data_IF_410986123505
#
_entry.id   IF_410986123505
#
_cell.length_a   1.000
_cell.length_b   1.000
_cell.length_c   1.000
_cell.angle_alpha   90.00
_cell.angle_beta   90.00
_cell.angle_gamma   90.00
#
_symmetry.space_group_name_H-M   'P 1'
#
loop_
_entity.id
_entity.type
_entity.pdbx_description
1 polymer ?
#
# COMPACT_ATOMS: atom_id res chain seq x y z
N UNK A 1 -0.60 11.46 68.64
CA UNK A 1 -0.97 10.23 68.36
C UNK A 1 -1.74 10.79 67.27
N UNK A 2 -1.43 10.36 66.07
CA UNK A 2 -0.55 8.89 65.40
C UNK A 2 -1.10 9.16 64.45
N UNK A 3 -0.08 8.80 63.29
CA UNK A 3 -0.03 8.57 61.77
C UNK A 3 -0.37 7.26 61.76
N UNK A 4 -1.44 7.38 60.42
CA UNK A 4 -2.14 6.06 59.88
C UNK A 4 -1.65 5.93 58.46
N UNK A 5 -0.50 5.43 58.09
CA UNK A 5 0.02 4.60 56.94
C UNK A 5 -1.23 4.35 55.95
N UNK A 6 -2.02 4.73 54.51
CA UNK A 6 -2.89 4.06 53.92
C UNK A 6 -1.89 2.98 53.00
N UNK A 7 -2.10 1.90 52.73
CA UNK A 7 -1.86 1.04 52.08
C UNK A 7 -2.45 1.05 51.02
N UNK A 8 -2.19 1.69 49.92
CA UNK A 8 -2.75 1.54 48.50
C UNK A 8 -2.20 0.18 48.03
N UNK A 9 -3.09 -0.75 47.63
CA UNK A 9 -3.22 -1.66 46.38
C UNK A 9 -3.26 -1.10 45.43
N UNK A 10 -1.67 -1.29 44.90
CA UNK A 10 -2.06 -1.63 43.41
C UNK A 10 -2.29 -2.87 42.40
N UNK A 11 -3.62 -2.90 41.95
CA UNK A 11 -3.89 -4.02 41.08
C UNK A 11 -3.27 -3.67 39.89
N UNK A 12 -2.60 -4.31 39.54
CA UNK A 12 -1.62 -4.49 38.32
C UNK A 12 -2.70 -5.70 37.62
N UNK A 13 -3.51 -5.18 36.38
CA UNK A 13 -3.87 -5.82 35.68
C UNK A 13 -3.34 -6.09 34.48
N UNK A 14 -2.23 -7.26 34.91
CA UNK A 14 -1.46 -8.27 33.47
C UNK A 14 -2.21 -8.81 32.64
N UNK A 15 -2.66 -8.15 31.36
CA UNK A 15 -3.61 -8.73 30.37
C UNK A 15 -2.43 -8.91 29.23
N UNK A 16 -2.06 -10.50 29.44
CA UNK A 16 -1.12 -11.52 28.59
C UNK A 16 -2.73 -11.35 27.81
N UNK A 17 -2.24 -10.41 26.52
CA UNK A 17 -3.19 -11.28 25.31
C UNK A 17 -1.75 -12.13 24.27
N UNK A 18 -2.03 -13.03 24.09
CA UNK A 18 -1.42 -13.98 23.37
C UNK A 18 -1.74 -13.90 22.34
N UNK A 19 -0.26 -13.62 21.16
CA UNK A 19 -0.70 -13.85 19.95
C UNK A 19 -1.12 -14.99 18.90
N UNK A 20 -2.04 -15.00 18.70
CA UNK A 20 -2.13 -16.42 17.54
C UNK A 20 -2.73 -15.67 16.93
N UNK A 21 -1.86 -15.64 15.67
CA UNK A 21 -1.80 -15.61 13.85
C UNK A 21 -2.31 -16.69 13.28
N UNK A 22 -3.99 -16.21 13.28
CA UNK A 22 -4.62 -16.60 12.44
C UNK A 22 -4.80 -16.32 11.46
N UNK A 23 -4.48 -15.93 10.23
CA UNK A 23 -4.48 -15.81 8.96
C UNK A 23 -6.07 -16.60 8.75
N UNK A 24 -7.25 -15.52 9.19
CA UNK A 24 -8.41 -15.13 8.10
C UNK A 24 -8.62 -14.65 6.95
N UNK A 25 -7.81 -15.91 5.77
CA UNK A 25 -8.67 -15.63 4.61
C UNK A 25 -10.04 -15.90 4.33
N UNK A 26 -10.73 -15.04 4.67
CA UNK A 26 -12.08 -16.26 4.06
C UNK A 26 -13.01 -14.72 3.27
N UNK A 27 -12.70 -14.67 1.50
CA UNK A 27 -13.49 -13.49 1.15
C UNK A 27 -14.85 -13.76 1.07
N UNK A 28 -15.54 -12.46 0.42
CA UNK A 28 -17.19 -12.68 0.10
C UNK A 28 -17.67 -12.13 1.47
N UNK A 29 -18.45 -10.66 0.87
CA UNK A 29 -19.82 -10.43 1.81
C UNK A 29 -21.02 -10.99 1.86
N UNK A 30 -21.31 -11.24 3.21
CA UNK A 30 -22.31 -11.84 3.50
C UNK A 30 -23.40 -10.40 4.20
N UNK A 31 -24.00 -9.47 3.15
CA UNK A 31 -24.86 -8.55 2.87
C UNK A 31 -25.79 -9.14 2.48
N UNK A 32 -26.77 -9.31 3.54
CA UNK A 32 -28.44 -9.86 3.48
C UNK A 32 -28.82 -9.07 2.51
N UNK A 33 -28.88 -7.56 2.09
CA UNK A 33 -29.31 -6.80 1.57
C UNK A 33 -29.03 -7.20 -0.33
N UNK A 34 -27.72 -8.29 -0.44
CA UNK A 34 -27.61 -8.39 -1.90
C UNK A 34 -28.61 -9.22 -2.48
N UNK A 35 -29.41 -10.24 -1.63
CA UNK A 35 -29.98 -10.81 -2.27
C UNK A 35 -31.25 -10.83 -3.27
N UNK A 36 -31.86 -9.79 -2.53
CA UNK A 36 -32.94 -9.21 -2.91
C UNK A 36 -32.49 -8.36 -4.65
N UNK A 37 -31.88 -8.82 -5.67
CA UNK A 37 -31.86 -8.45 -6.72
C UNK A 37 -31.49 -9.47 -7.47
N UNK A 38 -32.27 -10.44 -8.14
CA UNK A 38 -31.86 -11.38 -9.22
C UNK A 38 -33.86 -11.81 -9.23
N UNK A 39 -34.05 -11.18 -10.80
CA UNK A 39 -35.27 -11.26 -11.19
C UNK A 39 -36.44 -11.18 -10.35
N UNK A 40 -37.45 -10.68 -10.93
CA UNK A 40 -38.69 -10.31 -11.25
C UNK A 40 -39.03 -12.23 -12.26
N UNK A 41 -39.35 -12.65 -11.20
CA UNK A 41 -40.27 -13.70 -12.17
C UNK A 41 -40.62 -13.08 -13.51
N UNK A 42 -40.99 -13.57 -14.51
CA UNK A 42 -41.73 -12.92 -15.57
C UNK A 42 -42.92 -13.51 -15.69
N UNK A 43 -44.05 -13.01 -15.03
CA UNK A 43 -45.42 -13.55 -14.52
C UNK A 43 -46.61 -12.17 -15.32
N UNK A 44 -45.72 -11.76 -16.10
CA UNK A 44 -46.01 -10.30 -16.42
C UNK A 44 -46.85 -10.49 -18.06
N UNK A 45 -46.59 -11.59 -18.68
CA UNK A 45 -47.05 -12.30 -19.76
C UNK A 45 -48.21 -13.24 -20.17
N UNK A 46 -48.65 -14.37 -19.42
CA UNK A 46 -49.69 -15.36 -19.48
C UNK A 46 -51.16 -14.54 -19.79
N UNK A 47 -51.46 -13.80 -19.09
CA UNK A 47 -53.05 -13.62 -17.96
C UNK A 47 -54.11 -12.62 -18.46
N UNK A 48 -53.99 -11.86 -18.88
CA UNK A 48 -54.42 -10.58 -19.27
C UNK A 48 -54.13 -9.57 -20.58
N UNK A 49 -54.95 -10.19 -21.71
CA UNK A 49 -55.32 -9.56 -22.89
C UNK A 49 -56.69 -9.94 -22.94
N UNK A 50 -57.75 -9.72 -22.61
CA UNK A 50 -59.22 -9.84 -22.78
C UNK A 50 -59.15 -9.16 -24.36
N UNK A 51 -59.37 -9.75 -25.51
CA UNK A 51 -59.76 -9.24 -27.03
C UNK A 51 -61.05 -8.57 -27.04
N UNK A 52 -61.43 -7.57 -25.95
CA UNK A 52 -62.73 -7.02 -26.15
C UNK A 52 -62.17 -5.32 -25.84
N UNK A 53 -63.09 -4.46 -26.54
CA UNK A 53 -63.01 -3.53 -26.33
C UNK A 53 -61.87 -2.43 -27.35
N UNK A 54 -62.13 -2.65 -28.81
CA UNK A 54 -62.04 -1.23 -29.73
C UNK A 54 -61.60 -0.01 -29.49
N UNK A 55 -60.56 0.12 -30.61
CA UNK A 55 -60.39 1.22 -29.58
C UNK A 55 -61.10 2.88 -29.73
N UNK A 56 -61.65 2.77 -28.39
CA UNK A 56 -62.48 4.71 -28.73
C UNK A 56 -61.56 4.94 -28.52
N UNK A 57 -61.26 6.09 -29.23
CA UNK A 57 -60.14 7.14 -29.43
C UNK A 57 -60.26 8.42 -28.20
N UNK A 58 -61.74 8.48 -27.75
CA UNK A 58 -61.94 9.39 -26.48
C UNK A 58 -61.48 8.80 -25.33
N UNK A 59 -60.85 7.40 -24.90
CA UNK A 59 -61.05 6.59 -24.10
C UNK A 59 -59.54 7.22 -23.36
N UNK A 60 -59.52 8.00 -22.29
CA UNK A 60 -57.90 8.61 -21.77
C UNK A 60 -57.26 7.52 -20.84
N UNK A 61 -56.27 7.02 -21.69
CA UNK A 61 -55.52 5.97 -21.47
C UNK A 61 -54.65 6.17 -19.87
N UNK A 62 -54.39 5.85 -18.72
CA UNK A 62 -53.60 5.94 -17.92
C UNK A 62 -52.15 6.26 -18.04
N UNK A 63 -51.83 7.72 -18.28
CA UNK A 63 -50.31 7.85 -18.46
C UNK A 63 -49.64 7.48 -16.92
N UNK A 64 -48.32 7.09 -17.75
CA UNK A 64 -46.94 6.66 -16.28
C UNK A 64 -46.89 8.06 -16.22
N UNK A 65 -46.95 8.63 -15.16
CA UNK A 65 -45.94 10.13 -14.93
C UNK A 65 -44.56 9.66 -14.43
N UNK A 66 -43.66 10.30 -15.01
CA UNK A 66 -41.96 10.17 -14.56
C UNK A 66 -42.09 10.33 -13.65
N UNK A 67 -41.09 9.60 -12.47
CA UNK A 67 -40.87 9.53 -11.12
C UNK A 67 -39.54 10.42 -10.67
N UNK A 68 -40.20 11.65 -10.20
CA UNK A 68 -39.38 13.07 -10.51
C UNK A 68 -37.89 12.54 -9.50
N UNK A 69 -37.87 12.15 -9.08
CA UNK A 69 -36.00 11.43 -8.70
C UNK A 69 -35.48 10.75 -9.87
N UNK A 70 -36.12 9.86 -10.82
CA UNK A 70 -35.89 9.46 -11.82
C UNK A 70 -35.81 10.65 -12.98
N UNK A 71 -36.61 11.68 -12.92
CA UNK A 71 -36.36 12.23 -14.12
C UNK A 71 -35.41 13.44 -13.84
N UNK A 72 -35.11 14.01 -12.57
CA UNK A 72 -33.83 15.06 -11.89
C UNK A 72 -32.40 13.76 -12.52
N UNK A 73 -32.16 14.48 -13.19
CA UNK A 73 -30.35 14.02 -13.24
C UNK A 73 -29.20 14.85 -12.38
N UNK A 74 -29.86 15.78 -12.15
CA UNK A 74 -29.14 16.20 -10.86
C UNK A 74 -29.19 15.74 -9.62
N UNK A 75 -29.92 15.27 -9.37
CA UNK A 75 -30.71 14.66 -7.86
C UNK A 75 -30.11 12.97 -7.91
N UNK A 76 -29.76 12.41 -9.03
CA UNK A 76 -29.31 11.16 -9.61
C UNK A 76 -27.50 11.26 -9.58
N UNK A 77 -26.78 12.09 -9.95
CA UNK A 77 -25.75 12.37 -9.89
C UNK A 77 -25.28 12.85 -8.55
N UNK A 78 -25.61 13.74 -7.66
CA UNK A 78 -25.32 13.97 -6.48
C UNK A 78 -25.34 12.56 -5.69
N UNK A 79 -26.98 11.56 -5.95
CA UNK A 79 -26.51 10.66 -5.01
C UNK A 79 -25.17 9.16 -5.26
N UNK A 80 -25.23 9.16 -6.88
CA UNK A 80 -23.65 8.33 -7.23
C UNK A 80 -22.58 8.95 -6.57
N UNK A 81 -22.54 10.40 -6.52
CA UNK A 81 -21.22 10.99 -5.80
C UNK A 81 -20.83 10.85 -4.53
N UNK A 82 -21.77 10.86 -3.64
CA UNK A 82 -22.12 10.87 -2.15
C UNK A 82 -21.72 9.52 -1.99
N UNK A 83 -22.72 8.14 -2.66
CA UNK A 83 -21.75 6.90 -2.57
C UNK A 83 -20.38 6.61 -2.86
N UNK A 84 -20.13 7.55 -3.85
CA UNK A 84 -18.80 7.24 -4.27
C UNK A 84 -17.41 7.96 -3.71
N UNK A 85 -17.84 9.01 -1.94
CA UNK A 85 -17.02 9.87 -1.90
C UNK A 85 -17.27 8.77 -0.48
N UNK A 86 -18.32 7.84 0.28
CA UNK A 86 -18.59 7.78 1.02
C UNK A 86 -17.43 6.02 0.85
N UNK A 87 -17.82 5.44 -0.10
CA UNK A 87 -16.81 3.96 -0.41
C UNK A 87 -15.53 4.40 -0.54
N UNK A 88 -14.93 5.60 -0.86
CA UNK A 88 -13.58 6.40 -1.12
C UNK A 88 -13.41 6.54 -0.15
N UNK A 89 -14.16 6.94 1.44
CA UNK A 89 -13.27 7.69 2.44
C UNK A 89 -13.30 8.71 2.83
N UNK A 90 -13.82 9.55 1.31
CA UNK A 90 -13.34 10.95 1.29
C UNK A 90 -14.45 11.34 1.84
N UNK A 91 -15.21 11.10 2.90
CA UNK A 91 -16.31 11.41 3.69
C UNK A 91 -16.04 13.00 3.80
N UNK A 92 -17.43 13.99 3.72
CA UNK A 92 -17.30 15.40 3.78
C UNK A 92 -17.56 15.25 5.52
N UNK A 93 -17.80 14.05 6.37
CA UNK A 93 -18.19 14.03 7.94
C UNK A 93 -16.37 13.36 7.97
N UNK A 94 -16.68 14.53 9.28
CA UNK A 94 -15.07 14.14 9.85
C UNK A 94 -15.29 12.97 10.95
N UNK A 95 -14.32 11.45 10.47
CA UNK A 95 -14.33 10.39 10.65
C UNK A 95 -14.70 10.64 12.33
N UNK A 96 -15.70 9.07 12.96
CA UNK A 96 -16.24 9.23 14.25
C UNK A 96 -14.74 9.00 14.81
N UNK A 97 -15.29 9.84 16.54
CA UNK A 97 -14.06 10.30 17.04
C UNK A 97 -13.23 9.59 17.96
N UNK A 98 -13.46 8.12 17.69
CA UNK A 98 -13.00 7.02 17.98
C UNK A 98 -11.77 6.47 16.90
N UNK A 99 -12.66 6.80 15.71
CA UNK A 99 -11.74 6.07 14.37
C UNK A 99 -10.37 7.23 14.23
N UNK A 100 -10.93 8.61 14.24
CA UNK A 100 -9.76 9.55 14.64
C UNK A 100 -8.48 9.38 15.77
N UNK A 101 -8.80 9.02 16.57
CA UNK A 101 -8.27 8.47 17.83
C UNK A 101 -7.15 7.05 17.67
N UNK A 102 -8.10 6.37 17.12
CA UNK A 102 -7.06 5.25 16.86
C UNK A 102 -6.27 5.09 15.45
N UNK A 103 -6.23 6.28 14.48
CA UNK A 103 -5.57 6.74 13.44
C UNK A 103 -4.90 7.55 14.20
N UNK A 104 -5.02 8.61 15.15
CA UNK A 104 -3.94 9.09 15.37
C UNK A 104 -3.17 8.59 16.60
N UNK A 105 -3.39 7.66 16.88
CA UNK A 105 -2.66 6.75 17.96
C UNK A 105 -1.61 5.79 17.01
N UNK A 106 -2.63 5.03 15.92
CA UNK A 106 -1.34 4.20 14.88
C UNK A 106 -0.23 5.30 14.53
N UNK A 107 -0.77 6.36 14.08
CA UNK A 107 0.21 7.42 13.37
C UNK A 107 1.34 7.83 14.27
N UNK A 108 1.39 7.72 15.50
CA UNK A 108 2.08 8.63 16.42
C UNK A 108 3.40 7.63 16.82
N UNK A 109 2.64 6.44 17.52
CA UNK A 109 3.18 5.04 17.42
C UNK A 109 4.51 5.03 15.86
N UNK A 110 4.00 5.27 14.72
CA UNK A 110 4.97 5.12 13.75
C UNK A 110 6.35 6.05 13.84
N UNK A 111 5.62 7.04 14.28
CA UNK A 111 6.48 8.33 14.17
C UNK A 111 7.43 8.32 15.78
N UNK A 112 7.39 7.70 16.72
CA UNK A 112 7.83 7.38 17.72
C UNK A 112 8.74 6.78 17.21
N UNK A 113 8.28 4.96 16.99
CA UNK A 113 9.73 4.15 16.29
C UNK A 113 10.26 4.77 15.78
N UNK A 114 10.00 5.63 14.32
CA UNK A 114 11.29 6.64 13.48
C UNK A 114 11.89 7.43 14.25
N UNK A 115 11.54 8.00 15.33
CA UNK A 115 12.18 9.11 15.90
C UNK A 115 13.15 8.30 16.90
N UNK A 116 12.85 7.14 17.37
CA UNK A 116 13.94 6.05 17.99
C UNK A 116 14.81 5.68 17.55
N UNK A 117 14.70 4.88 15.99
CA UNK A 117 15.40 4.74 15.25
C UNK A 117 16.28 5.79 14.89
N UNK A 118 15.46 6.79 14.30
CA UNK A 118 16.65 8.16 13.85
C UNK A 118 17.63 8.23 14.71
N UNK A 119 17.02 8.53 16.53
CA UNK A 119 17.58 8.45 17.44
C UNK A 119 18.97 7.43 17.95
N UNK A 120 18.75 6.34 17.51
CA UNK A 120 19.72 5.09 17.84
C UNK A 120 20.47 5.39 16.92
N UNK A 121 19.93 5.50 15.65
CA UNK A 121 21.43 5.94 14.38
C UNK A 121 21.97 7.47 14.46
N UNK A 122 21.62 8.41 15.23
CA UNK A 122 22.25 9.46 15.54
C UNK A 122 23.43 9.38 17.11
N UNK A 123 22.73 8.57 17.43
CA UNK A 123 23.20 7.90 19.00
C UNK A 123 24.32 6.60 19.13
N UNK A 124 24.74 6.64 17.61
CA UNK A 124 25.79 5.77 16.87
C UNK A 124 26.80 6.95 17.33
N UNK A 125 27.83 5.86 17.82
CA UNK A 125 28.96 6.39 18.31
C UNK A 125 29.79 7.18 17.28
N UNK A 126 30.92 8.45 17.90
CA UNK A 126 31.28 8.78 16.88
C UNK A 126 32.91 7.74 16.09
N UNK A 127 32.72 6.68 17.58
CA UNK A 127 34.00 5.64 16.86
C UNK A 127 32.95 4.51 15.55
N UNK A 128 31.97 4.74 15.78
CA UNK A 128 31.06 3.84 14.96
C UNK A 128 31.22 4.83 13.24
N UNK A 129 31.04 5.97 13.04
CA UNK A 129 30.95 6.72 12.42
C UNK A 129 32.55 6.34 11.72
N UNK A 130 33.38 6.68 12.42
CA UNK A 130 35.19 6.20 12.06
C UNK A 130 34.82 4.60 11.30
N UNK A 131 34.54 3.48 12.21
CA UNK A 131 34.71 2.66 11.71
C UNK A 131 33.99 2.08 9.94
N UNK A 132 32.77 2.71 10.02
CA UNK A 132 31.83 2.73 8.96
C UNK A 132 32.71 3.76 7.70
N UNK A 133 33.99 4.91 8.31
CA UNK A 133 34.41 5.60 7.02
C UNK A 133 35.72 4.74 6.86
N UNK A 134 36.17 4.36 7.74
CA UNK A 134 37.23 3.23 7.78
C UNK A 134 36.77 1.66 6.88
N UNK A 135 35.72 0.90 6.94
CA UNK A 135 35.33 -0.06 6.12
C UNK A 135 35.01 0.50 4.65
N UNK A 136 34.70 1.55 4.05
CA UNK A 136 34.49 2.52 2.91
C UNK A 136 35.71 2.57 2.40
N UNK A 137 36.71 3.29 3.04
CA UNK A 137 38.16 3.43 2.48
C UNK A 137 38.79 2.25 1.89
N UNK A 138 38.63 1.33 2.52
CA UNK A 138 39.29 -0.39 2.28
C UNK A 138 38.66 -0.73 1.40
N UNK A 139 36.94 -0.93 1.25
CA UNK A 139 36.44 -1.22 0.10
C UNK A 139 37.21 -0.22 -1.18
N UNK A 140 37.58 1.15 -1.00
CA UNK A 140 37.70 1.91 -2.26
C UNK A 140 39.04 1.35 -2.91
N UNK A 141 39.58 0.47 -2.03
CA UNK A 141 41.31 0.33 -2.00
C UNK A 141 41.05 -0.81 -2.42
N UNK A 142 40.23 -1.78 -2.38
CA UNK A 142 39.82 -3.02 -2.75
C UNK A 142 39.50 -3.30 -4.43
N UNK A 143 38.57 -2.84 -4.09
CA UNK A 143 38.08 -2.42 -6.01
C UNK A 143 39.04 -1.79 -6.80
N UNK A 144 40.23 -0.80 -6.04
CA UNK A 144 41.13 -0.51 -7.54
C UNK A 144 42.10 -1.11 -7.18
N UNK A 145 42.47 -2.56 -6.60
CA UNK A 145 43.45 -3.41 -6.51
C UNK A 145 42.95 -4.71 -6.99
N UNK A 146 41.75 -4.83 -7.29
CA UNK A 146 41.34 -5.70 -8.41
C UNK A 146 40.92 -5.76 -9.25
N UNK A 147 41.62 -4.93 -10.37
CA UNK A 147 41.97 -5.16 -11.76
C UNK A 147 43.55 -5.44 -11.76
N UNK A 148 44.23 -4.86 -10.57
CA UNK A 148 46.18 -5.73 -10.30
C UNK A 148 46.06 -7.27 -10.33
N UNK A 149 45.10 -7.39 -9.59
CA UNK A 149 45.28 -8.99 -8.74
C UNK A 149 44.34 -9.64 -9.94
N UNK A 150 43.91 -9.36 -10.87
CA UNK A 150 42.91 -9.78 -12.03
C UNK A 150 43.96 -9.82 -13.20
N UNK A 151 45.03 -8.89 -13.31
CA UNK A 151 45.61 -8.94 -13.86
C UNK A 151 46.80 -10.02 -13.89
N UNK A 152 47.08 -10.19 -12.44
CA UNK A 152 47.97 -11.30 -11.84
C UNK A 152 47.89 -12.47 -12.27
N UNK A 153 46.11 -13.02 -11.83
CA UNK A 153 46.06 -14.07 -11.67
C UNK A 153 45.49 -14.90 -12.96
N UNK A 154 45.63 -14.14 -14.17
CA UNK A 154 45.35 -14.37 -15.36
C UNK A 154 46.87 -15.09 -15.54
N UNK A 155 46.53 -16.41 -16.41
CA UNK A 155 47.35 -17.56 -16.52
C UNK A 155 48.63 -16.51 -17.27
N UNK A 156 49.56 -17.37 -17.42
CA UNK A 156 51.27 -16.62 -18.23
C UNK A 156 51.03 -16.54 -19.61
N UNK A 157 50.54 -17.04 -20.00
CA UNK A 157 50.15 -17.89 -21.63
C UNK A 157 49.08 -16.03 -22.57
N UNK A 158 48.48 -15.74 -21.34
CA UNK A 158 47.51 -14.29 -21.86
C UNK A 158 48.06 -13.53 -21.73
N UNK A 159 49.06 -13.54 -20.21
CA UNK A 159 50.08 -12.19 -20.57
C UNK A 159 51.26 -11.65 -21.21
N UNK A 160 51.80 -13.23 -21.80
CA UNK A 160 52.62 -13.17 -22.42
C UNK A 160 52.00 -12.76 -24.36
N UNK A 161 51.02 -13.00 -24.73
CA UNK A 161 50.70 -13.08 -25.47
C UNK A 161 50.02 -11.32 -25.93
N UNK A 162 49.06 -10.80 -25.13
CA UNK A 162 48.92 -9.19 -24.86
C UNK A 162 50.25 -8.51 -24.94
N UNK A 163 51.68 -8.99 -24.26
CA UNK A 163 52.71 -7.97 -24.80
C UNK A 163 53.38 -8.40 -25.94
N UNK A 164 53.09 -9.58 -26.63
CA UNK A 164 53.63 -9.38 -27.76
C UNK A 164 52.29 -8.91 -28.84
N UNK A 165 51.27 -9.23 -28.77
CA UNK A 165 50.34 -8.11 -28.91
C UNK A 165 50.23 -6.73 -28.90
N UNK A 166 51.11 -6.19 -27.94
CA UNK A 166 51.25 -4.93 -28.05
C UNK A 166 52.58 -4.12 -28.54
N UNK A 167 53.83 -4.90 -28.22
CA UNK A 167 54.75 -4.77 -29.21
C UNK A 167 54.53 -5.23 -30.87
N UNK A 168 53.39 -5.45 -31.06
CA UNK A 168 53.69 -5.88 -32.98
C UNK A 168 52.60 -4.58 -33.38
N UNK A 169 52.11 -4.01 -32.61
CA UNK A 169 51.41 -2.75 -32.62
C UNK A 169 51.76 -1.41 -33.11
N UNK A 170 52.93 -1.13 -32.18
CA UNK A 170 54.25 0.14 -32.43
C UNK A 170 54.68 -0.03 -33.80
N UNK A 171 54.44 0.87 -34.83
CA UNK A 171 54.92 0.45 -36.01
C UNK A 171 56.43 0.90 -35.57
N UNK A 172 57.40 0.38 -36.04
CA UNK A 172 59.06 0.27 -35.85
C UNK A 172 59.73 1.35 -36.68
N UNK A 173 59.27 2.74 -36.40
CA UNK A 173 59.97 4.03 -36.79
C UNK A 173 61.40 3.65 -36.31
N UNK A 174 62.38 4.01 -37.69
CA UNK A 174 63.72 4.14 -38.11
C UNK A 174 64.74 3.04 -37.04
N UNK A 175 65.32 2.16 -37.74
CA UNK A 175 66.57 2.40 -37.47
C UNK A 175 67.20 1.54 -39.02
N UNK A 176 67.65 2.84 -39.82
CA UNK A 176 68.50 3.02 -40.90
C UNK A 176 69.02 4.05 -40.58
N UNK A 177 70.65 4.03 -40.24
CA UNK A 177 71.68 4.97 -40.36
C UNK A 177 72.72 4.33 -39.27
#
# INVERSE_FOLDING_TARGET
MGATHGKKKEYSLHSKCHSDNRKHIMNGSASMYSELQREPPDIGSLLTHPDYLDGNPELIKPKKLQNPVKASRSHQELHRELLMNHKRGVGIDKKPELQRVLEHRRRDKIIQQKKEEEAIKKLQSPFEQELLKRQQRLEQLEKDQEPAKDEERAPEFVKVKEKLRRTAMLPSEERVA
#
